data_IF_391203307156
#
_entry.id   IF_391203307156
#
_cell.length_a   1.000
_cell.length_b   1.000
_cell.length_c   1.000
_cell.angle_alpha   90.00
_cell.angle_beta   90.00
_cell.angle_gamma   90.00
#
_symmetry.space_group_name_H-M   'P 1'
#
loop_
_entity.id
_entity.type
_entity.pdbx_description
1 polymer ?
#
# COMPACT_ATOMS: atom_id res chain seq x y z
N UNK A 1 13.64 -4.77 -20.68
CA UNK A 1 13.40 -4.20 -21.94
C UNK A 1 12.52 -5.49 -22.62
N UNK A 2 11.30 -6.20 -22.12
CA UNK A 2 10.93 -7.21 -22.15
C UNK A 2 10.44 -7.36 -23.49
N UNK A 3 10.34 -8.37 -24.50
CA UNK A 3 9.57 -8.51 -26.07
C UNK A 3 8.18 -8.14 -25.99
N UNK A 4 8.00 -7.29 -26.81
CA UNK A 4 6.22 -6.61 -26.87
C UNK A 4 5.66 -7.95 -26.73
N UNK A 5 5.70 -9.15 -27.48
CA UNK A 5 4.82 -10.23 -27.02
C UNK A 5 4.49 -10.96 -25.78
N UNK A 6 5.63 -10.56 -24.67
CA UNK A 6 5.38 -11.01 -23.49
C UNK A 6 4.30 -10.03 -22.67
N UNK A 7 4.70 -9.25 -22.93
CA UNK A 7 3.68 -7.79 -22.31
C UNK A 7 2.09 -7.84 -22.58
N UNK A 8 2.04 -8.71 -23.78
CA UNK A 8 0.90 -8.80 -24.39
C UNK A 8 -0.21 -10.13 -24.25
N UNK A 9 0.74 -11.00 -23.64
CA UNK A 9 0.67 -12.57 -23.45
C UNK A 9 0.04 -12.51 -21.86
N UNK A 10 1.00 -11.98 -21.16
CA UNK A 10 0.69 -11.34 -19.98
C UNK A 10 -0.69 -10.22 -19.49
N UNK A 11 -0.97 -9.90 -20.47
CA UNK A 11 -2.27 -9.40 -20.74
C UNK A 11 -2.99 -10.10 -20.73
N UNK A 12 -3.48 -10.88 -21.92
CA UNK A 12 -4.25 -12.19 -22.14
C UNK A 12 -4.27 -13.20 -20.86
N UNK A 13 -3.13 -13.03 -20.53
CA UNK A 13 -2.72 -14.23 -18.85
C UNK A 13 -3.86 -13.09 -18.10
N UNK A 14 -3.91 -12.17 -17.88
CA UNK A 14 -4.65 -11.51 -16.77
C UNK A 14 -6.30 -11.18 -17.50
N UNK A 15 -6.62 -11.12 -18.25
CA UNK A 15 -8.03 -10.83 -19.09
C UNK A 15 -8.55 -12.27 -18.85
N UNK A 16 -8.01 -13.03 -19.41
CA UNK A 16 -8.39 -14.36 -19.42
C UNK A 16 -8.91 -15.06 -17.80
N UNK A 17 -7.82 -14.73 -17.05
CA UNK A 17 -7.61 -15.01 -15.42
C UNK A 17 -9.37 -14.29 -15.10
N UNK A 18 -9.64 -13.36 -15.16
CA UNK A 18 -10.53 -11.95 -14.68
C UNK A 18 -11.86 -12.25 -15.27
N UNK A 19 -12.15 -12.93 -16.66
CA UNK A 19 -13.13 -13.04 -17.55
C UNK A 19 -13.37 -14.38 -17.58
N UNK A 20 -12.87 -15.66 -17.32
CA UNK A 20 -12.90 -17.01 -17.70
C UNK A 20 -12.41 -17.91 -16.52
N UNK A 21 -12.01 -17.41 -15.63
CA UNK A 21 -11.35 -18.14 -14.02
C UNK A 21 -10.14 -19.06 -14.50
N UNK A 22 -9.70 -19.26 -15.83
CA UNK A 22 -8.61 -19.97 -16.50
C UNK A 22 -7.56 -19.75 -16.11
N UNK A 23 -6.85 -19.54 -14.59
CA UNK A 23 -5.81 -19.38 -14.66
C UNK A 23 -4.67 -20.47 -15.78
N UNK A 24 -4.12 -20.10 -16.59
CA UNK A 24 -3.16 -20.87 -17.14
C UNK A 24 -2.11 -21.12 -15.89
N UNK A 25 -1.87 -22.68 -15.76
CA UNK A 25 -0.96 -22.30 -14.95
C UNK A 25 0.31 -21.51 -14.47
N UNK A 26 1.39 -21.46 -14.40
CA UNK A 26 2.86 -20.86 -14.54
C UNK A 26 3.79 -21.44 -15.80
N UNK A 27 2.81 -22.50 -16.23
CA UNK A 27 3.98 -23.53 -17.05
C UNK A 27 3.31 -23.49 -18.62
N UNK A 28 2.39 -23.19 -18.66
CA UNK A 28 1.50 -23.33 -20.65
C UNK A 28 2.36 -22.43 -21.23
N UNK A 29 3.23 -21.89 -21.25
CA UNK A 29 4.16 -21.16 -22.35
C UNK A 29 5.38 -22.03 -22.45
N UNK A 30 5.39 -22.81 -21.25
CA UNK A 30 6.95 -23.63 -20.77
C UNK A 30 6.49 -24.94 -21.70
N UNK A 31 5.16 -25.68 -21.19
CA UNK A 31 4.23 -26.65 -22.16
C UNK A 31 4.46 -26.06 -24.04
N UNK A 32 3.91 -25.33 -24.37
CA UNK A 32 3.44 -24.72 -25.19
C UNK A 32 4.80 -24.96 -26.12
N UNK A 33 5.89 -24.38 -25.34
CA UNK A 33 6.78 -24.56 -26.16
C UNK A 33 8.09 -25.43 -26.02
N UNK A 34 7.36 -26.61 -24.98
CA UNK A 34 8.30 -28.09 -25.47
C UNK A 34 7.41 -28.62 -26.20
N UNK A 35 6.18 -28.59 -26.43
CA UNK A 35 5.18 -29.30 -27.62
C UNK A 35 5.06 -28.68 -28.67
N UNK A 36 5.33 -27.06 -29.38
CA UNK A 36 5.88 -26.61 -30.22
C UNK A 36 7.21 -27.64 -30.93
N UNK A 37 8.24 -27.42 -29.55
CA UNK A 37 9.67 -28.07 -30.03
C UNK A 37 9.51 -29.40 -30.40
N UNK A 38 8.21 -30.56 -30.10
CA UNK A 38 8.28 -31.25 -30.09
C UNK A 38 7.51 -31.80 -31.42
N UNK A 39 6.58 -31.09 -31.89
CA UNK A 39 5.40 -31.33 -33.37
C UNK A 39 7.08 -30.38 -34.51
N UNK A 40 7.85 -29.68 -33.97
CA UNK A 40 8.85 -29.09 -34.86
C UNK A 40 9.66 -30.35 -34.74
N UNK A 41 10.11 -31.23 -33.99
CA UNK A 41 10.88 -32.50 -34.27
C UNK A 41 10.54 -33.21 -34.71
N UNK A 42 9.13 -33.64 -34.79
CA UNK A 42 8.72 -34.70 -35.84
C UNK A 42 8.61 -34.36 -37.32
N UNK A 43 8.40 -32.94 -37.81
CA UNK A 43 8.00 -32.49 -39.03
C UNK A 43 9.40 -32.33 -39.29
N UNK A 44 10.66 -31.93 -38.48
CA UNK A 44 11.86 -31.47 -39.16
C UNK A 44 13.03 -31.61 -38.11
N UNK A 45 13.25 -32.30 -38.21
CA UNK A 45 13.91 -33.40 -36.99
C UNK A 45 15.72 -32.77 -37.39
N UNK A 46 15.91 -32.70 -38.60
CA UNK A 46 17.34 -32.15 -38.81
C UNK A 46 17.28 -30.72 -38.47
N UNK A 47 16.69 -30.11 -38.35
CA UNK A 47 16.85 -28.75 -38.16
C UNK A 47 16.73 -28.55 -36.54
N UNK A 48 15.68 -29.08 -35.95
CA UNK A 48 15.61 -29.22 -34.46
C UNK A 48 17.01 -29.66 -33.96
N UNK A 49 17.66 -30.70 -34.51
CA UNK A 49 18.79 -31.21 -33.80
C UNK A 49 20.37 -29.59 -33.98
N UNK A 50 20.17 -29.41 -35.11
CA UNK A 50 21.10 -28.32 -35.46
C UNK A 50 20.56 -27.30 -34.65
N UNK A 51 19.51 -26.98 -34.29
CA UNK A 51 18.99 -25.48 -33.34
C UNK A 51 19.29 -25.90 -31.97
N UNK A 52 19.20 -27.29 -31.50
CA UNK A 52 19.96 -27.86 -29.99
C UNK A 52 21.03 -27.94 -29.70
N UNK A 53 21.79 -28.30 -30.93
CA UNK A 53 23.60 -28.44 -30.94
C UNK A 53 23.99 -27.14 -30.60
N UNK A 54 23.40 -26.37 -31.73
CA UNK A 54 24.03 -24.67 -32.04
C UNK A 54 23.60 -23.99 -30.05
N UNK A 55 22.29 -24.28 -29.65
CA UNK A 55 21.88 -23.28 -28.79
C UNK A 55 22.91 -23.80 -27.67
N UNK A 56 23.34 -25.51 -27.62
CA UNK A 56 24.09 -25.91 -26.45
C UNK A 56 25.71 -25.39 -26.83
N UNK A 57 26.24 -25.99 -28.41
CA UNK A 57 27.65 -24.74 -28.62
C UNK A 57 27.93 -23.74 -27.91
N UNK A 58 26.72 -22.89 -28.22
CA UNK A 58 26.43 -21.48 -27.49
C UNK A 58 26.49 -21.19 -25.92
N UNK A 59 26.17 -22.49 -25.16
CA UNK A 59 25.77 -22.16 -24.13
C UNK A 59 27.23 -21.59 -23.27
N UNK A 60 28.34 -22.12 -23.36
CA UNK A 60 29.28 -21.29 -22.62
C UNK A 60 29.08 -19.92 -22.37
N UNK A 61 28.64 -19.16 -23.86
CA UNK A 61 28.67 -17.98 -24.02
C UNK A 61 27.28 -16.94 -23.45
N UNK A 62 26.41 -17.90 -23.52
CA UNK A 62 24.99 -17.13 -23.06
C UNK A 62 24.43 -17.70 -21.38
N UNK A 63 24.86 -18.29 -21.21
CA UNK A 63 24.80 -19.98 -19.59
C UNK A 63 25.16 -19.05 -18.97
N UNK A 64 26.97 -18.24 -18.54
CA UNK A 64 27.51 -17.71 -17.66
C UNK A 64 26.41 -15.98 -17.25
N UNK A 65 26.19 -15.69 -18.19
CA UNK A 65 25.51 -14.37 -18.03
C UNK A 65 24.12 -14.76 -17.51
N UNK A 66 23.39 -15.45 -17.52
CA UNK A 66 22.17 -15.67 -17.40
C UNK A 66 22.46 -16.38 -15.73
N UNK A 67 23.36 -17.25 -15.34
CA UNK A 67 23.80 -17.70 -14.25
C UNK A 67 24.02 -16.47 -13.09
N UNK A 68 25.21 -16.13 -13.50
CA UNK A 68 25.36 -14.45 -12.65
C UNK A 68 24.23 -13.86 -12.87
N UNK A 69 23.51 -13.03 -13.76
CA UNK A 69 22.15 -12.52 -13.47
C UNK A 69 21.33 -12.94 -12.33
N UNK A 70 20.94 -14.55 -12.41
CA UNK A 70 20.13 -15.04 -11.43
C UNK A 70 20.87 -14.98 -9.80
N UNK A 71 22.55 -15.15 -10.13
CA UNK A 71 23.13 -15.30 -8.82
C UNK A 71 23.25 -13.77 -8.06
N UNK A 72 22.97 -12.82 -8.91
CA UNK A 72 23.08 -11.67 -7.92
C UNK A 72 21.84 -11.24 -8.20
N UNK A 73 20.41 -11.87 -8.24
CA UNK A 73 19.12 -11.25 -7.90
C UNK A 73 19.33 -11.76 -6.74
N UNK A 74 19.25 -12.93 -6.60
CA UNK A 74 19.30 -14.22 -5.02
C UNK A 74 20.61 -13.62 -3.90
N UNK A 75 21.64 -12.96 -4.64
CA UNK A 75 22.41 -12.49 -3.55
C UNK A 75 22.09 -11.06 -3.17
N UNK A 76 20.92 -10.44 -3.87
CA UNK A 76 20.70 -8.62 -3.17
C UNK A 76 19.44 -9.50 -2.17
N UNK A 77 18.58 -10.52 -2.83
CA UNK A 77 17.73 -11.05 -1.91
C UNK A 77 17.98 -11.69 -0.64
N UNK A 78 19.60 -11.98 -0.42
CA UNK A 78 19.65 -13.37 0.88
C UNK A 78 20.04 -11.84 1.77
N UNK A 79 21.14 -10.90 1.30
CA UNK A 79 21.45 -9.69 2.01
C UNK A 79 20.78 -8.66 2.43
N UNK A 80 19.56 -8.35 1.55
CA UNK A 80 18.62 -7.71 2.24
C UNK A 80 17.85 -8.27 3.16
N UNK A 81 17.40 -9.66 2.88
CA UNK A 81 16.19 -10.44 4.09
C UNK A 81 17.21 -10.95 5.65
N UNK A 82 19.33 -11.00 5.12
CA UNK A 82 19.94 -10.96 6.45
C UNK A 82 19.67 -9.69 7.14
N UNK A 83 19.96 -8.45 6.50
CA UNK A 83 20.24 -7.03 6.81
C UNK A 83 18.66 -6.75 7.71
N UNK A 84 17.15 -7.11 7.12
CA UNK A 84 16.16 -7.07 7.97
C UNK A 84 15.76 -7.53 9.07
N UNK A 85 16.38 -8.86 9.34
CA UNK A 85 16.53 -9.86 10.25
C UNK A 85 17.49 -10.05 11.20
N UNK A 86 18.50 -8.98 11.20
CA UNK A 86 19.27 -8.69 11.54
C UNK A 86 19.28 -7.73 12.88
N UNK A 87 18.17 -6.37 12.21
CA UNK A 87 17.23 -5.72 13.38
C UNK A 87 16.39 -5.87 14.11
N UNK A 88 16.48 -5.39 15.55
CA UNK A 88 15.33 -6.01 16.49
C UNK A 88 14.53 -4.35 16.25
N UNK A 89 13.33 -5.37 16.46
CA UNK A 89 12.09 -4.61 16.30
C UNK A 89 11.14 -4.87 17.66
N UNK A 90 10.09 -3.69 17.55
CA UNK A 90 9.34 -3.28 18.75
C UNK A 90 7.84 -3.09 18.49
N UNK A 91 7.17 -3.39 19.12
CA UNK A 91 5.75 -3.24 19.05
C UNK A 91 4.98 -2.39 20.26
N UNK A 92 4.62 -1.47 19.62
CA UNK A 92 4.50 -0.31 21.05
C UNK A 92 2.49 -0.39 20.74
N UNK A 93 1.91 -0.68 21.86
CA UNK A 93 0.39 -0.45 21.96
C UNK A 93 0.35 1.59 21.85
N UNK A 94 -0.91 1.48 21.65
CA UNK A 94 -1.08 3.51 21.19
C UNK A 94 -2.53 3.19 22.43
N UNK A 95 -2.30 3.59 23.74
CA UNK A 95 -3.10 3.75 24.96
C UNK A 95 -3.64 5.20 24.61
N UNK A 96 -5.68 5.34 24.54
CA UNK A 96 -6.04 6.07 24.22
C UNK A 96 -6.23 6.97 25.43
N UNK A 97 -5.82 8.42 25.46
CA UNK A 97 -6.57 8.86 26.84
C UNK A 97 -7.81 9.42 26.84
N UNK A 98 -9.29 9.27 28.02
CA UNK A 98 -10.57 9.62 27.53
C UNK A 98 -10.83 10.88 26.70
N UNK A 99 -9.87 11.96 27.26
CA UNK A 99 -10.21 13.88 27.03
C UNK A 99 -8.95 14.10 25.78
N UNK A 100 -9.19 13.41 24.42
CA UNK A 100 -8.37 13.88 24.16
C UNK A 100 -9.32 14.77 23.08
N UNK A 101 -8.69 16.20 22.39
CA UNK A 101 -9.39 17.24 21.40
C UNK A 101 -8.54 17.86 20.54
N UNK A 102 -7.12 16.54 20.07
CA UNK A 102 -6.82 16.46 18.96
C UNK A 102 -7.37 16.42 17.37
N UNK A 103 -7.11 17.45 16.49
CA UNK A 103 -7.58 17.11 15.01
C UNK A 103 -6.30 15.81 14.64
N UNK A 104 -6.85 15.27 13.25
CA UNK A 104 -5.94 14.82 12.45
C UNK A 104 -4.78 15.83 11.72
N UNK A 105 -4.84 16.96 11.75
CA UNK A 105 -3.59 17.67 11.49
C UNK A 105 -2.26 17.38 12.25
N UNK A 106 -2.85 17.03 13.75
CA UNK A 106 -1.68 16.44 14.70
C UNK A 106 -0.88 15.14 14.73
N UNK A 107 -1.62 14.32 13.25
CA UNK A 107 -0.80 12.71 12.94
C UNK A 107 -0.13 13.39 11.69
N UNK A 108 -0.71 14.43 11.40
CA UNK A 108 0.68 14.71 9.83
C UNK A 108 1.85 15.32 10.98
N UNK A 109 1.99 16.07 11.78
CA UNK A 109 3.36 16.22 12.31
C UNK A 109 3.97 15.40 12.86
N UNK A 110 3.04 13.90 13.36
CA UNK A 110 4.18 13.09 13.78
C UNK A 110 4.52 11.52 12.90
N UNK A 111 3.63 11.99 11.33
CA UNK A 111 3.95 11.84 10.51
C UNK A 111 5.36 11.88 9.66
N UNK A 112 5.09 13.79 9.80
CA UNK A 112 6.57 14.38 9.48
C UNK A 112 7.54 14.38 10.06
N UNK A 113 7.52 13.87 11.17
CA UNK A 113 8.21 13.51 12.58
C UNK A 113 9.18 12.21 11.71
N UNK A 114 8.15 11.00 11.55
CA UNK A 114 9.10 9.63 11.16
C UNK A 114 9.08 9.75 9.67
N UNK A 115 9.60 10.78 8.33
CA UNK A 115 9.86 11.22 7.25
C UNK A 115 11.78 11.00 7.68
N UNK A 116 12.09 9.27 7.75
CA UNK A 116 12.76 9.67 7.62
C UNK A 116 13.74 8.63 6.36
N UNK A 117 15.00 9.18 5.55
CA UNK A 117 15.38 8.45 4.43
C UNK A 117 16.76 7.63 4.79
N UNK A 118 17.52 7.81 5.80
CA UNK A 118 18.40 7.51 6.25
C UNK A 118 18.14 5.59 6.07
N UNK A 119 19.41 5.20 5.02
CA UNK A 119 19.71 3.34 5.35
C UNK A 119 20.13 3.22 3.63
N UNK A 120 20.02 4.21 2.69
CA UNK A 120 20.23 3.93 1.28
C UNK A 120 21.18 5.02 0.86
N UNK A 121 22.16 5.19 0.84
CA UNK A 121 23.17 6.00 0.62
C UNK A 121 24.26 6.09 -0.77
N UNK A 122 24.98 4.28 -0.35
CA UNK A 122 25.87 3.83 -1.49
C UNK A 122 25.20 2.91 -2.36
N UNK A 123 25.64 2.30 -3.58
CA UNK A 123 25.26 1.16 -4.39
C UNK A 123 26.04 -0.03 -3.43
N UNK A 124 27.13 0.41 -2.88
CA UNK A 124 27.99 -1.05 -1.73
C UNK A 124 26.84 -1.05 -0.89
N UNK A 125 25.96 -0.15 0.14
CA UNK A 125 25.47 -0.40 1.15
C UNK A 125 23.96 -1.05 0.66
N UNK A 126 23.26 -0.45 -0.27
CA UNK A 126 22.02 -1.14 -0.60
C UNK A 126 22.16 -2.80 -1.52
N UNK A 127 23.55 -2.91 -2.45
CA UNK A 127 23.34 -4.33 -2.96
C UNK A 127 24.56 -5.09 -2.23
N UNK A 128 25.56 -4.70 -1.76
CA UNK A 128 26.47 -5.75 -1.00
C UNK A 128 26.35 -6.01 0.39
N UNK A 129 26.42 -4.30 1.38
CA UNK A 129 25.57 -4.88 2.32
C UNK A 129 24.10 -5.17 2.62
N UNK A 130 23.03 -5.29 1.36
CA UNK A 130 21.97 -5.40 1.78
C UNK A 130 21.15 -4.58 2.47
N UNK A 131 21.75 -3.19 2.66
CA UNK A 131 20.93 -2.00 3.54
C UNK A 131 19.28 -1.61 2.89
N UNK A 132 18.78 -1.45 3.61
CA UNK A 132 16.94 -0.99 3.07
C UNK A 132 16.85 0.50 4.17
N UNK A 133 16.13 1.31 3.51
CA UNK A 133 15.35 2.46 4.07
C UNK A 133 14.31 1.47 5.24
N UNK A 134 14.38 2.53 6.73
CA UNK A 134 13.42 2.23 7.31
C UNK A 134 12.27 2.29 6.76
N UNK A 135 11.34 1.12 7.73
CA UNK A 135 9.77 1.44 7.54
C UNK A 135 8.69 0.72 8.50
N UNK A 136 7.73 1.35 8.33
CA UNK A 136 6.88 1.68 9.80
C UNK A 136 6.07 1.00 9.81
N UNK A 137 5.11 0.18 10.44
CA UNK A 137 3.22 -0.56 10.43
C UNK A 137 2.57 0.87 11.23
N UNK A 138 1.76 1.22 11.22
CA UNK A 138 0.65 1.77 11.71
C UNK A 138 -0.46 0.28 11.65
N UNK A 139 -1.23 0.00 12.70
CA UNK A 139 -1.56 -0.94 13.02
C UNK A 139 -3.14 -0.91 13.94
N UNK A 140 -4.38 -0.67 13.15
CA UNK A 140 -5.55 -1.57 13.91
C UNK A 140 -5.89 -2.48 13.87
N UNK A 141 -5.55 -3.20 15.47
CA UNK A 141 -6.74 -4.75 15.52
C UNK A 141 -7.65 -4.71 16.48
N UNK A 142 -8.57 -5.74 16.01
CA UNK A 142 -9.72 -5.79 16.95
C UNK A 142 -10.11 -7.11 17.20
N UNK A 143 -9.55 -7.54 18.62
CA UNK A 143 -9.64 -8.74 19.38
C UNK A 143 -10.91 -8.69 20.20
N UNK A 144 -11.87 -9.87 18.95
CA UNK A 144 -13.33 -9.85 19.98
C UNK A 144 -14.49 -8.55 20.07
N UNK A 145 -13.80 -7.34 19.14
CA UNK A 145 -14.35 -5.99 19.28
C UNK A 145 -14.23 -5.21 20.06
N UNK A 146 -12.44 -5.42 20.80
CA UNK A 146 -11.95 -4.47 21.71
C UNK A 146 -10.80 -3.85 20.89
N UNK A 147 -11.02 -2.42 20.50
CA UNK A 147 -10.12 -1.77 18.86
C UNK A 147 -8.98 -1.81 19.78
N UNK A 148 -7.04 -1.78 18.87
CA UNK A 148 -6.22 -1.33 19.97
C UNK A 148 -5.34 -0.90 18.86
N UNK A 149 -4.70 0.02 18.77
CA UNK A 149 -4.15 0.75 17.76
C UNK A 149 -2.39 0.26 18.42
N UNK A 150 -1.79 0.31 17.11
CA UNK A 150 -0.09 -0.39 17.68
C UNK A 150 0.61 0.42 16.29
N UNK A 151 1.85 1.04 16.69
CA UNK A 151 3.12 1.13 16.21
C UNK A 151 3.95 0.17 15.84
N UNK A 152 3.92 -0.61 14.53
CA UNK A 152 5.98 -1.09 14.92
C UNK A 152 6.74 -0.25 14.18
N UNK A 153 8.02 -0.79 14.58
CA UNK A 153 9.25 0.27 14.18
C UNK A 153 10.64 -0.73 14.95
N UNK A 154 11.49 0.02 14.26
CA UNK A 154 12.91 -0.77 15.21
C UNK A 154 13.14 -0.18 16.28
N UNK A 155 13.75 -0.75 16.94
CA UNK A 155 14.12 -0.96 18.44
C UNK A 155 15.12 1.10 18.20
N UNK A 156 15.77 0.92 17.59
CA UNK A 156 16.50 2.16 17.25
C UNK A 156 15.56 3.59 17.28
N UNK A 157 14.88 3.58 16.63
CA UNK A 157 13.99 4.60 15.94
C UNK A 157 12.71 4.77 17.41
N UNK A 158 12.84 3.58 18.08
CA UNK A 158 11.43 3.87 19.71
C UNK A 158 11.90 5.25 19.90
N UNK A 159 12.42 5.89 20.81
CA UNK A 159 12.72 6.82 21.02
C UNK A 159 12.23 8.22 20.27
N UNK A 160 12.12 8.05 19.25
CA UNK A 160 12.15 8.89 18.14
C UNK A 160 10.90 8.76 17.73
N UNK A 161 9.73 7.85 17.98
CA UNK A 161 8.37 7.47 17.67
C UNK A 161 7.19 8.04 19.07
N UNK A 162 7.79 7.61 19.92
CA UNK A 162 7.51 7.83 21.20
C UNK A 162 7.45 9.41 22.00
N UNK A 163 8.73 10.79 21.07
CA UNK A 163 8.85 11.53 21.30
C UNK A 163 7.95 12.31 19.93
N UNK A 164 7.76 11.84 19.13
CA UNK A 164 6.66 12.64 18.15
C UNK A 164 5.01 12.12 18.30
N UNK A 165 5.06 11.29 19.20
CA UNK A 165 3.53 10.98 19.52
C UNK A 165 3.34 11.69 20.87
N UNK A 166 4.39 11.82 21.90
CA UNK A 166 4.11 13.15 22.73
C UNK A 166 4.26 14.43 22.74
N UNK A 167 4.63 14.34 21.69
CA UNK A 167 4.64 16.28 21.37
C UNK A 167 3.46 16.40 20.55
N UNK A 168 2.70 15.28 19.92
CA UNK A 168 1.37 15.90 19.38
C UNK A 168 0.34 15.66 20.05
N UNK A 169 0.03 14.22 21.07
CA UNK A 169 -0.15 13.60 21.73
C UNK A 169 -0.47 13.70 23.13
N UNK A 170 -0.73 14.90 24.20
CA UNK A 170 -0.38 14.97 25.50
C UNK A 170 -1.11 13.67 25.64
N UNK A 171 -0.65 12.79 26.84
CA UNK A 171 -1.76 11.98 27.62
C UNK A 171 -1.84 10.60 27.13
N UNK A 172 -1.66 9.87 25.58
CA UNK A 172 -1.35 9.24 25.40
C UNK A 172 -0.07 8.50 25.59
N UNK A 173 -0.15 6.97 25.81
CA UNK A 173 0.79 5.74 26.29
C UNK A 173 1.64 5.25 25.37
N UNK A 174 2.52 4.81 25.22
CA UNK A 174 3.11 4.06 24.46
C UNK A 174 3.96 3.00 24.89
N UNK A 175 2.96 1.66 25.15
CA UNK A 175 3.56 0.74 26.22
C UNK A 175 4.12 -0.56 24.81
N UNK A 176 5.05 -1.32 25.39
CA UNK A 176 5.56 -2.48 24.65
C UNK A 176 4.92 -3.38 24.84
N UNK A 177 4.65 -3.93 24.02
CA UNK A 177 3.90 -5.04 24.01
C UNK A 177 4.24 -6.45 23.18
N UNK A 178 4.12 -7.42 23.04
CA UNK A 178 4.58 -8.93 22.63
C UNK A 178 3.70 -8.61 21.38
N UNK A 179 4.11 -8.94 20.23
CA UNK A 179 3.92 -9.34 19.30
C UNK A 179 1.76 -10.24 19.11
N UNK A 180 1.34 -9.22 18.49
CA UNK A 180 -0.51 -10.03 18.86
C UNK A 180 -0.48 -10.96 17.63
N UNK A 181 0.52 -10.94 16.74
CA UNK A 181 -0.07 -11.33 15.34
C UNK A 181 0.17 -12.87 15.92
N UNK A 182 1.46 -13.18 16.93
CA UNK A 182 2.22 -14.49 17.05
C UNK A 182 1.13 -14.97 18.25
N UNK A 183 -0.14 -14.73 18.83
CA UNK A 183 -0.42 -15.51 20.08
C UNK A 183 -1.90 -16.00 19.58
N UNK A 184 -2.01 -16.22 18.00
CA UNK A 184 -2.98 -16.64 17.34
C UNK A 184 -2.68 -17.82 16.29
N UNK A 185 -2.24 -18.88 16.61
CA UNK A 185 -1.27 -19.72 15.45
C UNK A 185 -1.98 -19.86 14.00
N UNK A 186 -3.49 -19.44 13.77
CA UNK A 186 -3.77 -18.86 12.17
C UNK A 186 -3.31 -19.73 11.08
N UNK A 187 -3.40 -21.25 11.58
CA UNK A 187 -3.37 -22.36 10.57
C UNK A 187 -4.42 -22.22 9.86
N UNK A 188 -4.85 -22.60 8.72
CA UNK A 188 -5.95 -22.56 7.86
C UNK A 188 -6.86 -24.06 7.80
N UNK A 189 -5.98 -24.84 8.45
CA UNK A 189 -6.72 -26.01 8.84
C UNK A 189 -7.91 -25.90 10.44
N UNK A 190 -7.53 -25.05 11.04
CA UNK A 190 -8.43 -24.66 12.07
C UNK A 190 -8.93 -23.27 12.70
N UNK A 191 -8.16 -22.20 11.29
CA UNK A 191 -9.13 -20.94 11.55
C UNK A 191 -9.69 -20.34 9.94
N UNK A 192 -10.52 -20.41 9.64
CA UNK A 192 -10.76 -19.93 8.07
C UNK A 192 -10.36 -17.99 8.64
N UNK A 193 -9.22 -17.63 7.32
CA UNK A 193 -8.89 -16.52 7.09
C UNK A 193 -8.55 -15.97 5.95
N UNK A 194 -9.15 -14.52 5.84
CA UNK A 194 -9.39 -14.14 4.34
C UNK A 194 -8.85 -12.73 4.84
N UNK A 195 -7.99 -12.18 3.76
CA UNK A 195 -7.77 -10.57 3.72
C UNK A 195 -7.14 -10.38 2.56
N UNK A 196 -7.41 -8.96 2.01
CA UNK A 196 -6.79 -8.35 1.16
C UNK A 196 -5.57 -7.30 1.47
N UNK A 197 -4.87 -6.72 0.47
CA UNK A 197 -4.26 -5.87 0.37
C UNK A 197 -5.01 -4.30 -0.20
N UNK A 198 -4.34 -3.07 0.43
CA UNK A 198 -5.20 -2.18 -0.70
C UNK A 198 -4.87 -1.38 -1.60
N UNK A 199 -5.06 -0.70 -2.61
CA UNK A 199 -4.39 0.25 -3.28
C UNK A 199 -5.52 1.42 -4.15
N UNK A 200 -4.70 2.27 -4.28
CA UNK A 200 -5.51 3.27 -5.44
C UNK A 200 -6.46 2.82 -6.13
N UNK A 201 -7.54 3.56 -6.53
CA UNK A 201 -8.82 3.33 -7.18
C UNK A 201 -8.47 3.32 -8.85
N UNK A 202 -8.01 5.15 -9.13
CA UNK A 202 -6.94 5.45 -9.82
C UNK A 202 -5.63 5.06 -9.94
N UNK A 203 -5.07 4.70 -11.32
CA UNK A 203 -3.73 4.32 -11.14
C UNK A 203 -2.83 5.20 -10.94
N UNK A 204 -2.95 6.50 -10.93
CA UNK A 204 -2.46 7.80 -11.02
C UNK A 204 -2.41 8.00 -9.58
N UNK A 205 -1.47 8.64 -9.11
CA UNK A 205 -1.09 8.71 -7.62
C UNK A 205 -0.70 9.87 -7.22
N UNK A 206 -1.01 10.75 -8.00
CA UNK A 206 -1.07 12.41 -7.84
C UNK A 206 -2.65 12.89 -7.22
N UNK A 207 -3.63 11.90 -7.89
CA UNK A 207 -5.00 12.32 -7.21
C UNK A 207 -5.16 11.95 -5.52
N UNK A 208 -5.72 13.03 -5.29
CA UNK A 208 -5.56 12.91 -3.61
C UNK A 208 -6.95 11.40 -3.04
N UNK A 209 -6.74 10.90 -2.19
CA UNK A 209 -7.89 10.40 -1.44
C UNK A 209 -8.98 11.69 -0.68
N UNK A 210 -10.19 11.36 -0.54
CA UNK A 210 -10.94 12.17 0.36
C UNK A 210 -10.17 12.59 1.97
N UNK A 211 -9.76 13.69 1.98
CA UNK A 211 -8.98 14.10 3.44
C UNK A 211 -9.90 14.32 4.39
N UNK A 212 -9.46 14.64 5.97
CA UNK A 212 -9.77 15.34 7.03
C UNK A 212 -10.36 16.63 6.42
N UNK A 213 -9.16 17.37 5.81
CA UNK A 213 -9.78 18.66 5.32
C UNK A 213 -11.25 18.89 4.63
N UNK A 214 -11.63 17.68 3.96
CA UNK A 214 -12.66 18.03 2.87
C UNK A 214 -14.01 17.50 4.09
N UNK A 215 -13.71 17.27 5.27
CA UNK A 215 -14.50 17.18 6.38
C UNK A 215 -14.69 17.86 7.34
N UNK A 216 -13.31 18.90 6.40
CA UNK A 216 -13.57 20.51 8.09
C UNK A 216 -13.23 20.11 8.97
N UNK A 217 -11.91 18.93 9.35
CA UNK A 217 -11.61 18.47 10.31
C UNK A 217 -10.20 19.15 11.08
N UNK A 218 -10.11 19.76 10.27
CA UNK A 218 -8.80 21.07 9.60
C UNK A 218 -8.91 21.94 11.18
N UNK A 219 -10.23 22.32 11.05
CA UNK A 219 -10.60 23.39 12.08
C UNK A 219 -11.59 22.70 13.38
N UNK A 220 -10.98 23.11 14.94
CA UNK A 220 -11.50 22.66 16.05
C UNK A 220 -13.22 23.25 15.94
N UNK A 221 -13.70 22.03 15.60
CA UNK A 221 -15.55 22.01 15.32
C UNK A 221 -16.38 21.99 16.62
N UNK A 222 -16.98 22.49 17.21
CA UNK A 222 -18.32 21.88 18.22
C UNK A 222 -18.43 20.86 18.10
N UNK A 223 -17.87 19.88 18.98
CA UNK A 223 -18.66 18.59 19.11
C UNK A 223 -19.75 17.47 18.48
N UNK A 224 -21.00 18.26 18.10
CA UNK A 224 -22.23 17.56 17.78
C UNK A 224 -21.94 17.98 16.21
N UNK A 225 -21.02 18.47 15.76
CA UNK A 225 -21.16 18.62 14.28
C UNK A 225 -20.10 17.88 13.31
N UNK A 226 -19.19 17.55 14.16
CA UNK A 226 -18.34 17.29 13.83
C UNK A 226 -18.22 15.67 13.34
N UNK A 227 -18.32 15.28 12.21
CA UNK A 227 -18.85 14.06 11.19
C UNK A 227 -17.04 13.73 10.75
N UNK A 228 -17.09 12.37 11.69
CA UNK A 228 -15.40 12.27 11.18
C UNK A 228 -15.31 10.61 10.62
N UNK A 229 -15.05 10.23 9.14
CA UNK A 229 -15.07 9.45 8.19
C UNK A 229 -14.02 8.10 8.83
N UNK A 230 -13.26 8.32 10.34
CA UNK A 230 -12.66 7.08 10.97
C UNK A 230 -13.42 6.46 11.60
N UNK A 231 -14.42 7.19 11.96
CA UNK A 231 -15.52 6.46 13.64
C UNK A 231 -16.09 5.46 12.48
N UNK A 232 -16.26 5.45 11.21
CA UNK A 232 -17.01 4.57 10.21
C UNK A 232 -16.13 3.19 10.70
N UNK A 233 -14.72 3.50 10.21
CA UNK A 233 -13.89 2.13 10.42
C UNK A 233 -13.79 1.85 12.03
N UNK A 234 -13.42 2.39 12.95
CA UNK A 234 -13.64 2.13 14.42
C UNK A 234 -14.88 1.28 14.81
N UNK A 235 -16.05 1.96 14.33
CA UNK A 235 -17.08 1.18 14.54
C UNK A 235 -17.55 -0.26 14.33
N UNK A 236 -16.64 -0.28 12.82
CA UNK A 236 -16.77 -1.82 12.04
C UNK A 236 -15.77 -2.59 12.79
N UNK A 237 -14.48 -2.36 13.02
CA UNK A 237 -13.78 -3.03 14.48
C UNK A 237 -14.47 -3.27 14.81
N UNK A 238 -14.93 -2.95 16.09
CA UNK A 238 -15.89 -2.60 17.16
C UNK A 238 -16.97 -3.73 17.04
N UNK A 239 -17.81 -4.09 15.87
CA UNK A 239 -18.59 -4.99 15.34
C UNK A 239 -18.36 -6.62 15.67
N UNK A 240 -17.03 -6.96 14.99
CA UNK A 240 -16.71 -7.94 15.58
C UNK A 240 -17.12 -9.10 16.46
N UNK A 241 -17.52 -10.09 16.66
CA UNK A 241 -17.89 -10.77 17.70
C UNK A 241 -17.06 -11.32 18.18
N UNK A 242 -17.08 -12.65 19.62
CA UNK A 242 -16.21 -13.25 20.37
C UNK A 242 -15.66 -14.46 19.42
N UNK A 243 -14.14 -14.20 19.44
CA UNK A 243 -13.58 -15.54 18.69
C UNK A 243 -12.71 -15.35 17.33
N UNK A 244 -13.61 -13.65 16.70
CA UNK A 244 -12.69 -13.08 15.67
C UNK A 244 -12.00 -11.71 15.80
N UNK A 245 -11.22 -12.08 14.70
CA UNK A 245 -9.75 -11.23 15.14
C UNK A 245 -9.93 -10.32 13.57
N UNK A 246 -10.25 -9.00 13.78
CA UNK A 246 -9.96 -7.92 12.44
C UNK A 246 -8.69 -7.34 12.84
N UNK A 247 -7.49 -7.87 11.55
CA UNK A 247 -6.28 -6.78 11.49
C UNK A 247 -6.20 -6.01 10.43
N UNK A 248 -5.75 -4.49 10.77
CA UNK A 248 -5.26 -3.46 9.15
C UNK A 248 -4.01 -3.12 9.82
N UNK A 249 -3.59 -2.91 8.69
CA UNK A 249 -1.90 -2.62 8.75
C UNK A 249 -1.34 -1.75 7.43
N UNK A 250 -1.17 -1.23 7.90
CA UNK A 250 -0.56 0.24 7.21
C UNK A 250 0.99 0.51 7.18
N UNK A 251 1.79 -0.66 6.03
CA UNK A 251 3.24 -0.27 6.33
C UNK A 251 3.76 0.71 5.47
N UNK A 252 4.42 1.39 6.10
CA UNK A 252 4.90 2.56 5.07
C UNK A 252 6.24 3.20 5.11
N UNK A 253 6.98 3.96 4.17
CA UNK A 253 8.28 4.44 4.15
C UNK A 253 8.09 5.45 3.58
N UNK A 254 9.66 6.14 3.47
CA UNK A 254 9.35 7.85 2.72
C UNK A 254 9.74 7.31 1.30
N UNK A 255 8.98 8.12 0.30
CA UNK A 255 8.63 7.76 -0.91
C UNK A 255 10.21 8.13 -1.99
N UNK A 256 10.96 7.51 -2.59
CA UNK A 256 11.57 7.99 -3.86
C UNK A 256 11.65 7.85 -4.79
N UNK A 257 10.46 7.87 -5.60
CA UNK A 257 10.28 7.59 -7.02
C UNK A 257 9.98 6.24 -7.69
N UNK A 258 10.90 5.41 -7.09
CA UNK A 258 11.15 3.43 -7.56
C UNK A 258 10.12 3.01 -8.18
N UNK A 259 8.97 3.36 -7.61
CA UNK A 259 7.77 2.50 -8.39
C UNK A 259 7.37 3.09 -10.06
N UNK A 260 8.26 3.81 -10.36
CA UNK A 260 8.11 4.43 -11.76
C UNK A 260 8.88 4.50 -12.65
N UNK A 261 9.99 3.38 -11.83
CA UNK A 261 10.94 3.37 -13.00
C UNK A 261 11.72 3.57 -13.91
N UNK A 262 11.82 5.40 -13.95
CA UNK A 262 11.70 6.44 -14.70
C UNK A 262 12.23 7.49 -14.28
N UNK A 263 13.18 8.04 -15.64
CA UNK A 263 13.64 9.21 -15.36
C UNK A 263 13.14 10.52 -15.54
N UNK A 264 13.23 11.72 -14.84
CA UNK A 264 12.46 12.98 -15.17
C UNK A 264 13.28 13.20 -16.39
N UNK A 265 12.93 14.70 -17.24
CA UNK A 265 13.50 15.21 -18.44
C UNK A 265 14.72 16.02 -17.71
N UNK A 266 14.77 15.95 -16.36
CA UNK A 266 16.13 16.52 -15.44
C UNK A 266 16.99 15.48 -15.32
N UNK A 267 16.90 13.95 -15.41
CA UNK A 267 17.61 12.79 -15.13
C UNK A 267 17.91 12.48 -13.66
N UNK A 268 16.51 13.30 -13.13
CA UNK A 268 16.46 12.54 -11.66
C UNK A 268 15.38 11.74 -11.77
N UNK A 269 14.93 10.78 -10.85
CA UNK A 269 14.04 9.68 -10.09
C UNK A 269 13.14 10.10 -10.93
N UNK A 270 12.00 9.83 -11.81
CA UNK A 270 10.12 10.02 -11.65
C UNK A 270 9.48 9.68 -10.27
N UNK A 271 9.11 11.43 -10.05
CA UNK A 271 7.92 11.13 -8.74
C UNK A 271 6.63 11.16 -9.05
N UNK A 272 5.94 10.84 -8.29
CA UNK A 272 4.09 11.44 -7.71
C UNK A 272 4.49 12.77 -7.97
N UNK A 273 5.38 13.49 -8.03
CA UNK A 273 5.16 15.15 -8.14
C UNK A 273 5.23 15.68 -9.23
N UNK A 274 6.12 15.04 -10.30
CA UNK A 274 6.23 15.05 -11.77
C UNK A 274 4.86 14.52 -12.45
N UNK A 275 4.54 13.41 -12.16
CA UNK A 275 3.28 12.67 -12.63
C UNK A 275 2.26 13.92 -12.26
N UNK A 276 1.98 14.61 -11.09
CA UNK A 276 1.06 15.79 -10.85
C UNK A 276 0.90 16.84 -11.62
N UNK A 277 2.41 17.35 -12.20
CA UNK A 277 2.77 18.59 -13.17
C UNK A 277 2.13 18.25 -14.47
N UNK A 278 2.24 16.86 -15.06
CA UNK A 278 1.75 16.15 -16.19
C UNK A 278 0.45 16.25 -16.50
N UNK A 279 -0.19 16.14 -15.06
CA UNK A 279 -1.77 15.32 -14.66
C UNK A 279 -2.26 17.12 -14.71
N UNK A 280 -1.65 18.00 -14.25
CA UNK A 280 -2.70 19.64 -14.38
C UNK A 280 -2.42 19.97 -15.74
N UNK A 281 -1.07 20.12 -16.49
CA UNK A 281 -0.97 20.40 -17.56
C UNK A 281 -2.17 19.92 -18.47
N UNK A 282 -2.67 18.53 -18.49
CA UNK A 282 -3.42 17.31 -18.94
C UNK A 282 -5.01 18.54 -18.95
N UNK A 283 -5.21 18.90 -17.74
CA UNK A 283 -6.59 19.42 -17.03
C UNK A 283 -6.17 20.61 -17.87
N UNK A 284 -5.22 21.47 -18.07
CA UNK A 284 -5.27 22.91 -18.86
C UNK A 284 -5.34 22.80 -19.97
N UNK A 285 -4.53 21.98 -20.66
CA UNK A 285 -5.45 21.45 -21.90
C UNK A 285 -6.82 21.25 -22.33
N UNK A 286 -7.17 20.46 -21.77
CA UNK A 286 -8.59 19.74 -21.96
C UNK A 286 -9.13 21.14 -21.43
N UNK A 287 -8.93 21.89 -20.73
CA UNK A 287 -9.83 23.11 -20.36
C UNK A 287 -9.56 24.25 -21.53
N UNK A 288 -8.50 24.41 -22.01
CA UNK A 288 -8.24 25.40 -23.04
C UNK A 288 -9.37 25.08 -24.13
N UNK A 289 -9.96 26.41 -24.54
CA UNK A 289 -10.76 26.30 -25.93
C UNK A 289 -10.13 26.57 -26.93
N UNK A 290 -9.90 26.38 -27.40
CA UNK A 290 -9.60 26.43 -29.14
C UNK A 290 -10.51 27.57 -29.66
N UNK A 291 -10.26 28.75 -29.49
CA UNK A 291 -11.07 29.97 -30.25
C UNK A 291 -10.89 30.28 -31.47
N UNK A 292 -11.51 29.45 -32.54
CA UNK A 292 -11.18 30.09 -34.30
C UNK A 292 -11.53 31.61 -34.61
N UNK A 293 -11.01 32.31 -34.85
CA UNK A 293 -11.42 33.93 -34.99
C UNK A 293 -11.04 34.09 -36.80
N UNK A 294 -11.98 34.68 -36.98
CA UNK A 294 -12.11 35.14 -38.32
C UNK A 294 -11.59 36.32 -38.59
N UNK A 295 -10.07 36.97 -38.89
CA UNK A 295 -9.25 37.56 -38.99
C UNK A 295 -9.80 38.39 -40.60
N UNK A 296 -10.10 39.38 -40.56
CA UNK A 296 -11.27 40.43 -41.83
C UNK A 296 -10.01 40.96 -42.73
N UNK A 297 -8.60 41.32 -41.66
CA UNK A 297 -7.34 41.60 -42.67
C UNK A 297 -6.68 41.05 -43.45
N UNK A 298 -6.48 39.59 -42.87
CA UNK A 298 -5.41 38.41 -43.48
C UNK A 298 -6.32 37.54 -44.25
N UNK A 299 -8.15 37.35 -44.06
CA UNK A 299 -8.59 36.35 -44.55
C UNK A 299 -8.13 34.94 -44.03
N UNK A 300 -7.53 34.96 -43.07
CA UNK A 300 -6.82 33.42 -42.65
C UNK A 300 -7.87 32.96 -40.99
N UNK A 301 -8.25 32.15 -41.09
CA UNK A 301 -8.25 31.40 -39.21
C UNK A 301 -7.49 31.73 -38.45
N UNK A 302 -7.40 32.47 -37.79
CA UNK A 302 -6.02 32.62 -37.14
C UNK A 302 -7.02 32.03 -35.56
N UNK A 303 -6.07 30.42 -35.34
CA UNK A 303 -5.95 29.92 -33.97
C UNK A 303 -5.54 30.50 -32.84
N UNK A 304 -6.28 31.48 -32.15
CA UNK A 304 -5.33 31.36 -30.70
C UNK A 304 -5.65 30.79 -29.76
N UNK A 305 -4.99 30.06 -28.82
CA UNK A 305 -5.28 29.74 -27.64
C UNK A 305 -5.63 30.77 -26.51
N UNK A 306 -7.25 30.39 -26.51
CA UNK A 306 -7.40 31.06 -25.17
C UNK A 306 -6.59 30.86 -23.61
N UNK A 307 -7.06 31.99 -23.05
CA UNK A 307 -6.47 31.45 -21.62
C UNK A 307 -7.05 30.21 -21.28
N UNK A 308 -6.69 29.21 -20.79
CA UNK A 308 -7.68 28.03 -19.69
C UNK A 308 -8.08 28.51 -18.76
N UNK A 309 -9.60 28.29 -18.99
CA UNK A 309 -10.67 28.48 -18.19
C UNK A 309 -11.29 27.64 -17.36
N UNK A 310 -11.03 26.51 -16.73
CA UNK A 310 -10.77 25.41 -16.16
C UNK A 310 -12.60 25.34 -15.57
N UNK A 311 -13.16 24.52 -15.53
CA UNK A 311 -14.65 24.53 -14.23
C UNK A 311 -13.89 24.60 -13.13
N UNK A 312 -15.19 25.02 -12.10
CA UNK A 312 -14.72 24.81 -10.60
C UNK A 312 -14.70 23.48 -10.28
N UNK A 313 -14.78 22.32 -11.03
CA UNK A 313 -14.48 21.16 -10.12
C UNK A 313 -13.23 20.49 -10.82
N UNK A 314 -12.38 21.20 -11.99
CA UNK A 314 -11.30 20.73 -12.37
C UNK A 314 -10.24 22.61 -11.67
N UNK A 315 -10.23 23.27 -11.18
CA UNK A 315 -9.93 24.21 -10.11
C UNK A 315 -9.90 23.01 -8.97
N UNK A 316 -11.07 22.82 -8.34
CA UNK A 316 -10.76 21.77 -7.19
C UNK A 316 -9.85 21.05 -7.47
N UNK A 317 -9.65 20.27 -8.55
CA UNK A 317 -9.05 18.80 -8.90
C UNK A 317 -7.64 19.44 -8.96
N UNK A 318 -7.45 20.55 -9.23
CA UNK A 318 -5.93 20.99 -9.29
C UNK A 318 -5.19 21.56 -8.08
N UNK A 319 -6.21 22.30 -7.60
CA UNK A 319 -5.99 22.80 -5.78
C UNK A 319 -5.90 21.86 -4.94
N UNK A 320 -6.75 20.23 -5.20
CA UNK A 320 -6.33 19.57 -4.04
C UNK A 320 -5.20 18.53 -5.01
N UNK A 321 -5.08 18.03 -5.97
CA UNK A 321 -3.47 17.64 -6.61
C UNK A 321 -1.74 18.39 -6.11
N UNK A 322 -2.03 19.89 -6.17
CA UNK A 322 -1.36 21.16 -5.97
C UNK A 322 -0.71 20.57 -4.20
N UNK A 323 -2.28 20.85 -3.35
CA UNK A 323 -1.83 20.65 -1.83
C UNK A 323 -0.83 19.46 -1.76
N UNK A 324 -2.45 18.26 -2.03
CA UNK A 324 -1.34 17.09 -1.64
C UNK A 324 0.21 16.65 -2.18
N UNK A 325 0.70 17.13 -3.36
CA UNK A 325 1.64 16.61 -4.01
C UNK A 325 2.72 17.79 -3.00
N UNK A 326 2.69 18.99 -2.29
CA UNK A 326 3.19 20.27 -1.76
C UNK A 326 3.49 19.32 -0.75
N UNK A 327 2.78 18.06 -0.02
CA UNK A 327 3.47 17.92 1.58
C UNK A 327 4.42 16.76 1.63
N UNK A 328 4.92 16.25 2.30
CA UNK A 328 5.83 14.98 2.33
C UNK A 328 4.60 13.55 1.82
N UNK A 329 5.52 12.97 0.84
CA UNK A 329 5.02 11.69 0.48
C UNK A 329 5.65 10.49 1.10
N UNK A 330 5.15 9.59 1.13
CA UNK A 330 5.34 7.63 1.26
C UNK A 330 4.75 6.97 0.63
N UNK A 331 5.82 5.82 0.29
CA UNK A 331 5.05 4.62 -0.22
C UNK A 331 4.17 3.81 0.97
N UNK A 332 3.23 3.59 0.49
CA UNK A 332 2.32 2.70 1.63
C UNK A 332 1.24 1.79 1.05
N UNK A 333 1.62 0.59 1.67
CA UNK A 333 0.84 -0.87 1.78
C UNK A 333 -0.05 -0.94 2.49
N UNK A 334 -1.27 -0.86 2.30
CA UNK A 334 -2.10 -1.24 3.08
C UNK A 334 -2.61 -2.64 3.06
N UNK A 335 -3.02 -3.44 4.28
CA UNK A 335 -3.40 -4.78 4.35
C UNK A 335 -4.06 -5.09 5.37
N UNK A 336 -5.09 -5.81 5.12
CA UNK A 336 -6.19 -6.63 6.09
C UNK A 336 -6.47 -7.69 6.46
N UNK A 337 -6.39 -8.12 7.62
CA UNK A 337 -6.63 -10.17 7.90
C UNK A 337 -7.58 -10.37 8.71
N UNK A 338 -8.58 -11.06 8.06
CA UNK A 338 -10.01 -11.25 9.06
C UNK A 338 -9.97 -12.51 9.81
N UNK A 339 -9.52 -12.82 10.57
CA UNK A 339 -9.24 -14.56 10.80
C UNK A 339 -10.73 -14.73 12.47
N UNK A 340 -10.82 -16.24 12.29
CA UNK A 340 -11.87 -16.53 12.87
C UNK A 340 -11.81 -18.05 12.82
N UNK A 341 -11.93 -18.74 14.27
CA UNK A 341 -12.47 -20.50 14.50
C UNK A 341 -13.50 -20.74 13.35
N UNK A 342 -13.30 -21.45 12.21
CA UNK A 342 -14.39 -22.11 11.01
C UNK A 342 -15.33 -22.15 11.37
N UNK A 343 -15.99 -22.08 12.92
CA UNK A 343 -17.55 -22.63 12.76
C UNK A 343 -18.25 -21.25 13.16
N UNK A 344 -17.28 -20.12 13.64
CA UNK A 344 -17.57 -18.86 13.89
C UNK A 344 -17.43 -17.39 12.66
N UNK A 345 -16.56 -17.87 11.52
CA UNK A 345 -16.36 -17.03 10.37
C UNK A 345 -17.15 -16.74 10.04
N UNK A 346 -17.47 -15.35 9.76
CA UNK A 346 -18.70 -14.30 9.17
C UNK A 346 -18.30 -14.25 7.85
N UNK A 347 -18.83 -14.35 6.90
CA UNK A 347 -18.44 -14.38 5.31
C UNK A 347 -18.77 -12.52 5.24
N UNK A 348 -19.67 -12.30 5.70
CA UNK A 348 -20.53 -11.25 5.45
C UNK A 348 -19.42 -10.13 6.04
N UNK A 349 -18.55 -10.33 7.57
CA UNK A 349 -17.41 -9.33 7.01
C UNK A 349 -16.22 -8.79 6.32
N UNK A 350 -16.54 -10.19 5.35
CA UNK A 350 -15.36 -9.72 4.23
C UNK A 350 -15.69 -8.79 3.03
N UNK A 351 -17.28 -8.64 2.77
CA UNK A 351 -17.97 -7.34 2.23
C UNK A 351 -17.86 -5.84 2.90
N UNK A 352 -17.49 -5.94 4.12
CA UNK A 352 -17.37 -4.92 5.18
C UNK A 352 -15.85 -4.23 4.82
N UNK A 353 -14.96 -5.54 4.94
CA UNK A 353 -13.28 -5.02 4.50
C UNK A 353 -13.04 -4.75 3.29
N UNK A 354 -13.73 -5.14 1.98
CA UNK A 354 -14.14 -4.69 1.05
C UNK A 354 -14.31 -3.36 0.64
N UNK A 355 -15.23 -2.95 1.65
CA UNK A 355 -16.37 -1.60 1.81
C UNK A 355 -14.90 -0.65 2.33
N UNK A 356 -14.32 -0.75 3.24
CA UNK A 356 -13.69 -0.19 4.48
C UNK A 356 -13.64 1.06 4.52
N UNK A 357 -13.00 1.14 2.77
CA UNK A 357 -12.22 2.63 2.78
C UNK A 357 -13.31 3.54 1.88
N UNK A 358 -14.49 2.84 1.36
CA UNK A 358 -15.59 4.11 0.90
C UNK A 358 -15.87 5.71 1.69
N UNK A 359 -15.67 5.48 2.61
CA UNK A 359 -15.66 7.12 3.19
C UNK A 359 -14.77 8.00 3.03
N UNK A 360 -13.58 7.47 2.11
CA UNK A 360 -12.78 8.26 1.59
C UNK A 360 -12.69 8.47 0.14
N UNK A 361 -13.28 8.03 -0.23
CA UNK A 361 -14.02 7.70 -1.95
C UNK A 361 -14.32 9.09 -2.58
N UNK A 362 -14.00 9.95 -3.41
CA UNK A 362 -14.67 11.03 -4.10
C UNK A 362 -15.06 10.40 -5.75
N UNK A 363 -15.39 10.43 -6.63
CA UNK A 363 -16.08 10.43 -8.01
C UNK A 363 -14.72 11.41 -8.47
N UNK A 364 -14.51 12.22 -8.42
CA UNK A 364 -13.66 13.22 -8.89
C UNK A 364 -12.25 13.04 -8.77
N UNK A 365 -12.05 12.46 -7.02
CA UNK A 365 -10.81 12.29 -6.85
C UNK A 365 -9.99 10.66 -6.61
N UNK A 366 -9.08 10.64 -6.02
CA UNK A 366 -9.26 8.74 -5.67
C UNK A 366 -9.88 8.32 -4.28
N UNK A 367 -9.50 7.09 -4.35
CA UNK A 367 -10.25 6.31 -2.97
C UNK A 367 -8.97 4.91 -2.88
N UNK A 368 -9.45 4.26 -1.77
CA UNK A 368 -9.03 3.07 -2.04
C UNK A 368 -9.91 1.55 -2.46
N UNK A 369 -9.43 0.95 -3.23
CA UNK A 369 -9.92 -0.67 -3.35
C UNK A 369 -9.24 -1.74 -3.02
N UNK A 370 -10.00 -2.69 -2.56
CA UNK A 370 -8.79 -3.94 -2.30
C UNK A 370 -8.73 -4.60 -3.84
N UNK A 371 -6.96 -5.29 -3.06
CA UNK A 371 -6.29 -5.78 -4.61
C UNK A 371 -5.60 -7.24 -3.92
N UNK A 372 -5.40 -8.20 -4.95
CA UNK A 372 -3.88 -9.04 -4.22
C UNK A 372 -4.84 -10.17 -3.59
N UNK A 373 -4.49 -10.97 -3.33
CA UNK A 373 -4.61 -11.75 -2.04
C UNK A 373 -6.42 -12.65 -2.22
N UNK A 374 -7.15 -12.22 -1.51
CA UNK A 374 -8.32 -12.51 -1.23
C UNK A 374 -9.21 -12.30 -2.51
N UNK A 375 -9.05 -10.86 -3.61
CA UNK A 375 -9.53 -10.74 -4.32
C UNK A 375 -8.54 -11.67 -5.79
N UNK A 376 -8.07 -12.09 -5.88
CA UNK A 376 -7.48 -12.84 -6.55
C UNK A 376 -8.63 -13.78 -7.13
N UNK A 377 -9.24 -14.81 -6.40
CA UNK A 377 -9.90 -15.62 -6.17
C UNK A 377 -11.57 -15.27 -7.08
N UNK A 378 -12.02 -15.89 -8.31
CA UNK A 378 -13.01 -15.64 -8.89
C UNK A 378 -14.11 -16.93 -8.51
N UNK A 379 -13.30 -17.89 -7.86
CA UNK A 379 -14.18 -18.90 -7.53
C UNK A 379 -15.21 -19.82 -8.60
N UNK A 380 -14.51 -19.64 -9.92
CA UNK A 380 -15.80 -20.40 -10.64
C UNK A 380 -15.58 -22.35 -10.35
N UNK A 381 -16.72 -22.55 -10.87
CA UNK A 381 -16.89 -24.49 -10.43
C UNK A 381 -15.39 -24.97 -10.86
N UNK A 382 -15.09 -25.02 -12.07
CA UNK A 382 -14.40 -24.93 -12.82
C UNK A 382 -12.83 -25.01 -12.65
N UNK A 383 -12.55 -24.35 -11.87
CA UNK A 383 -11.35 -24.05 -11.24
C UNK A 383 -10.92 -25.08 -10.69
N UNK A 384 -9.96 -26.27 -11.12
CA UNK A 384 -9.45 -27.28 -10.67
C UNK A 384 -8.12 -26.84 -9.41
N UNK A 385 -8.30 -27.34 -8.07
CA UNK A 385 -7.28 -27.16 -6.84
C UNK A 385 -7.40 -25.94 -6.37
N UNK A 386 -8.39 -24.88 -5.98
CA UNK A 386 -8.39 -23.87 -5.91
C UNK A 386 -8.59 -24.14 -4.45
N UNK A 387 -9.06 -24.72 -3.66
CA UNK A 387 -8.59 -24.94 -2.08
C UNK A 387 -7.21 -24.93 -1.61
N UNK A 388 -6.36 -25.96 -2.44
CA UNK A 388 -5.07 -26.01 -1.79
C UNK A 388 -4.48 -24.76 -2.27
N UNK A 389 -4.90 -23.97 -3.25
CA UNK A 389 -4.07 -22.66 -3.02
C UNK A 389 -4.91 -21.85 -1.99
N UNK A 390 -5.64 -21.86 -1.80
CA UNK A 390 -6.74 -20.92 -0.99
C UNK A 390 -5.90 -21.31 0.47
N UNK A 391 -5.73 -22.31 0.73
CA UNK A 391 -4.94 -22.69 1.76
C UNK A 391 -3.36 -22.37 1.56
N UNK A 392 -2.40 -22.05 0.91
CA UNK A 392 -1.33 -22.12 0.36
C UNK A 392 -1.37 -20.50 0.66
N UNK A 393 -2.29 -19.53 0.57
CA UNK A 393 -3.17 -18.35 0.07
C UNK A 393 -2.82 -17.58 1.53
N UNK A 394 -3.82 -18.13 2.18
CA UNK A 394 -4.29 -18.32 3.55
C UNK A 394 -2.59 -18.26 4.62
N UNK A 395 -2.16 -19.02 4.35
CA UNK A 395 -0.88 -19.31 4.92
C UNK A 395 0.21 -17.46 4.29
N UNK A 396 0.40 -17.62 3.04
CA UNK A 396 1.14 -16.69 3.16
C UNK A 396 0.66 -15.07 3.50
N UNK A 397 -0.56 -15.01 3.69
CA UNK A 397 -0.98 -13.58 4.04
C UNK A 397 -1.07 -13.35 5.10
N UNK A 398 -1.05 -14.09 6.27
CA UNK A 398 -0.88 -14.46 7.36
C UNK A 398 0.39 -13.92 7.77
N UNK A 399 1.40 -14.96 7.20
CA UNK A 399 3.03 -14.73 7.20
C UNK A 399 3.36 -13.19 6.54
N UNK A 400 3.15 -12.37 5.78
CA UNK A 400 3.07 -11.67 5.12
C UNK A 400 3.01 -10.20 6.53
N UNK A 401 1.37 -10.50 6.73
CA UNK A 401 1.03 -9.44 8.00
C UNK A 401 2.06 -9.69 8.73
N UNK A 402 2.45 -11.15 9.61
CA UNK A 402 3.26 -11.10 10.71
C UNK A 402 5.07 -10.39 10.62
N UNK A 403 5.34 -10.75 9.25
CA UNK A 403 6.76 -9.64 9.07
C UNK A 403 6.58 -8.44 8.51
N UNK A 404 4.95 -7.50 8.64
CA UNK A 404 5.16 -6.45 8.15
C UNK A 404 6.06 -5.93 6.72
N UNK A 405 6.07 -7.50 6.00
CA UNK A 405 6.43 -7.36 4.83
C UNK A 405 5.17 -6.61 3.42
N UNK A 406 5.86 -5.67 2.85
CA UNK A 406 5.37 -5.27 1.93
C UNK A 406 6.45 -4.76 0.29
N UNK A 407 7.34 -4.33 1.07
CA UNK A 407 8.49 -3.67 -0.34
C UNK A 407 9.41 -4.73 -0.94
N UNK A 408 9.52 -5.75 0.36
CA UNK A 408 11.06 -6.88 -0.08
C UNK A 408 10.34 -8.33 -0.11
N UNK A 409 11.61 -9.08 -0.31
CA UNK A 409 11.13 -10.52 -0.73
C UNK A 409 11.00 -10.89 1.13
N UNK A 410 10.09 -12.25 1.14
CA UNK A 410 9.81 -12.60 0.35
C UNK A 410 7.84 -12.48 -0.25
N UNK A 411 7.89 -11.21 0.29
CA UNK A 411 6.49 -10.40 0.18
C UNK A 411 6.45 -9.16 -0.20
N UNK A 412 7.50 -8.95 -1.72
CA UNK A 412 7.53 -7.77 -2.66
C UNK A 412 5.98 -7.65 -3.47
N UNK A 413 5.36 -6.76 -3.11
CA UNK A 413 3.64 -6.20 -3.46
C UNK A 413 4.65 -5.70 -4.94
N UNK A 414 4.82 -4.33 -5.35
CA UNK A 414 5.70 -3.66 -6.37
C UNK A 414 5.24 -2.61 -6.69
N UNK A 415 3.86 -2.44 -6.07
CA UNK A 415 2.50 -1.61 -6.58
C UNK A 415 1.96 -0.41 -5.19
N UNK A 416 2.83 -0.28 -4.51
CA UNK A 416 2.37 0.52 -3.14
C UNK A 416 1.99 2.01 -3.47
N UNK A 417 1.01 2.63 -2.81
CA UNK A 417 0.25 3.51 -3.11
C UNK A 417 1.18 5.11 -2.44
N UNK A 418 1.12 5.94 -3.69
CA UNK A 418 2.27 6.84 -3.11
C UNK A 418 0.98 7.99 -2.10
N UNK A 419 1.07 7.73 -0.75
CA UNK A 419 0.42 9.10 0.01
C UNK A 419 1.12 9.95 0.71
N UNK A 420 0.45 11.43 0.39
CA UNK A 420 1.18 12.31 1.56
C UNK A 420 0.76 12.20 3.02
N UNK A 421 1.87 12.69 4.11
CA UNK A 421 0.91 13.14 5.35
C UNK A 421 -0.24 13.45 5.42
N UNK A 422 -1.29 14.11 4.75
CA UNK A 422 -2.34 14.18 5.08
C UNK A 422 -3.27 13.10 4.82
N UNK A 423 -3.09 12.42 3.25
CA UNK A 423 -3.66 11.55 3.19
C UNK A 423 -3.51 10.07 4.39
N UNK A 424 -2.23 9.80 4.70
CA UNK A 424 -1.67 8.76 5.59
C UNK A 424 -2.62 9.36 7.06
N UNK A 425 -2.38 10.16 7.16
CA UNK A 425 -3.16 10.84 8.90
C UNK A 425 -5.04 10.90 8.78
N UNK A 426 -5.17 11.19 7.22
CA UNK A 426 -6.56 11.08 7.28
C UNK A 426 -7.24 9.06 7.44
N UNK A 427 -6.36 8.12 6.92
CA UNK A 427 -6.83 6.55 7.02
C UNK A 427 -6.26 6.16 8.10
N UNK A 428 -5.24 6.77 9.11
CA UNK A 428 -5.10 6.56 10.23
C UNK A 428 -4.70 7.56 11.31
N UNK A 429 -5.19 8.44 12.46
CA UNK A 429 -5.51 9.21 13.26
C UNK A 429 -5.68 8.58 14.86
N UNK A 430 -5.46 9.51 15.83
CA UNK A 430 -5.31 9.11 17.07
C UNK A 430 -7.27 9.62 17.56
N UNK A 431 -8.47 8.69 17.45
CA UNK A 431 -10.23 9.28 17.76
C UNK A 431 -10.30 10.15 18.85
N UNK A 432 -10.70 11.83 18.45
CA UNK A 432 -10.98 12.33 19.06
C UNK A 432 -11.65 11.44 20.25
N UNK A 433 -12.30 13.01 21.46
CA UNK A 433 -13.50 12.10 22.08
C UNK A 433 -14.77 12.16 21.91
N UNK A 434 -15.12 12.99 20.61
CA UNK A 434 -16.26 12.58 19.84
C UNK A 434 -16.66 11.41 19.30
N UNK A 435 -15.61 10.04 18.98
CA UNK A 435 -15.84 8.93 18.49
C UNK A 435 -16.10 8.16 20.01
N UNK A 436 -17.33 7.61 20.00
CA UNK A 436 -17.83 7.17 20.99
C UNK A 436 -18.41 5.86 21.08
N UNK A 437 -17.43 5.04 19.85
CA UNK A 437 -17.94 3.70 19.06
C UNK A 437 -17.00 2.91 20.74
N UNK A 438 -18.29 1.67 20.91
CA UNK A 438 -17.76 1.13 22.45
C UNK A 438 -17.03 -0.37 22.18
N UNK A 439 -16.28 -0.31 21.26
CA UNK A 439 -15.11 -1.11 20.99
C UNK A 439 -13.87 -0.67 21.65
N UNK A 440 -13.32 0.95 21.63
CA UNK A 440 -13.30 1.21 21.06
C UNK A 440 -12.50 1.58 22.99
N UNK A 441 -11.69 0.95 23.69
CA UNK A 441 -10.37 1.02 24.79
C UNK A 441 -9.98 2.41 25.20
N UNK A 442 -10.25 3.10 26.12
CA UNK A 442 -9.88 4.24 26.66
C UNK A 442 -9.08 3.97 28.05
N UNK A 443 -7.89 4.93 28.48
CA UNK A 443 -7.12 4.65 29.69
C UNK A 443 -7.86 6.32 30.85
N UNK A 444 -8.16 5.88 31.81
CA UNK A 444 -8.60 7.13 32.97
C UNK A 444 -7.98 8.22 33.06
N UNK A 445 -6.62 7.97 33.27
CA UNK A 445 -5.15 8.79 33.19
C UNK A 445 -4.60 9.15 32.80
N UNK A 446 -3.92 9.90 32.19
CA UNK A 446 -2.01 10.07 31.78
C UNK A 446 -1.36 10.13 33.38
N UNK A 447 -0.81 9.29 33.44
CA UNK A 447 -0.06 9.13 34.78
C UNK A 447 0.83 10.57 34.54
N UNK A 448 0.69 11.69 34.98
CA UNK A 448 1.64 12.74 35.58
C UNK A 448 2.19 12.26 37.01
N UNK A 449 3.36 11.71 36.39
CA UNK A 449 4.02 11.76 37.98
C UNK A 449 4.55 12.93 38.30
N UNK A 450 3.68 13.60 39.78
CA UNK A 450 4.09 14.69 40.44
C UNK A 450 5.52 15.41 39.99
N UNK A 451 5.87 16.49 40.18
CA UNK A 451 6.76 17.18 39.85
C UNK A 451 7.50 17.25 40.54
N UNK A 452 8.71 16.77 41.27
CA UNK A 452 9.87 16.51 42.38
C UNK A 452 10.10 17.19 43.01
N UNK A 453 9.28 18.90 42.45
CA UNK A 453 9.43 19.76 43.44
C UNK A 453 8.52 20.54 44.50
N UNK A 454 7.72 19.46 44.59
CA UNK A 454 7.20 19.83 46.37
C UNK A 454 8.01 20.05 47.08
N UNK A 455 7.88 21.01 48.28
CA UNK A 455 8.94 21.40 49.10
C UNK A 455 7.91 20.66 50.09
N UNK A 456 8.27 19.51 51.12
CA UNK A 456 7.72 18.70 51.78
C UNK A 456 7.16 19.36 53.29
#
# INVERSE_FOLDING_TARGET
>A
MFLPFYDKLAGLVAESRDTVGVRPFRWPPFIAGVVLIFIAYLFLPAQVDLALSLVLFLAPVWLPFLLVGGAYLLWIVMRRSEFIASKPYVLLEIKLPRNLVKTPLAMEAVLSAMHYTKGESNWFQTEWQGQVRPYWSLEIASFEGKVHFFVWTRSDFRQLVENAFYAQYPGVQLVETLDYTRMIDAQPEDFAIWGCDYKHTKPIDAYPIKTYVEYGLDKIQEEPEQVDPFASLIEFFGSIGKGENLWLQFVFRVHKGEKYNKLNKEGKPYTWQDQALEQIEEIRKKAGTKSKFFDPTTGRMIETEGFPNPTKGQMETIAAIERNVSKLGFDVGGRAVYIAARNKFNATMITGMIGLFRSFTSEGWNGLKPTHFGMEFSDYPWEFGNERRKDIFRRNIVQAYRRRQYYHEPFDMGDAMVMSTEELATVFHIPSQSVQAPGLVRIQSATREAPSDLPT
#
